data_IF_967435114013
#
_entry.id   IF_967435114013
#
_cell.length_a   1.000
_cell.length_b   1.000
_cell.length_c   1.000
_cell.angle_alpha   90.00
_cell.angle_beta   90.00
_cell.angle_gamma   90.00
#
_symmetry.space_group_name_H-M   'P 1'
#
loop_
_entity.id
_entity.type
_entity.pdbx_description
1 polymer ?
#
# COMPACT_ATOMS: atom_id res chain seq x y z
N UNK A 1 -10.21 20.48 43.23
CA UNK A 1 -9.97 20.92 42.50
C UNK A 1 -9.12 20.23 41.77
N UNK A 2 -8.88 19.35 40.34
CA UNK A 2 -7.47 19.18 40.25
C UNK A 2 -6.65 19.87 38.90
N UNK A 3 -6.17 20.49 39.32
CA UNK A 3 -5.63 21.31 37.97
C UNK A 3 -5.36 20.60 36.82
N UNK A 4 -6.81 21.33 36.09
CA UNK A 4 -6.00 20.87 34.48
C UNK A 4 -4.69 21.83 33.87
N UNK A 5 -3.67 20.36 33.75
CA UNK A 5 -2.46 20.25 33.01
C UNK A 5 -3.01 20.90 31.07
N UNK A 6 -2.78 22.23 31.33
CA UNK A 6 -3.19 22.07 29.35
C UNK A 6 -2.50 21.38 28.70
N UNK A 7 -3.03 20.50 28.02
CA UNK A 7 -2.02 19.59 27.45
C UNK A 7 -1.53 20.23 26.10
N UNK A 8 -0.20 20.25 26.06
CA UNK A 8 0.12 21.24 24.77
C UNK A 8 -0.95 20.20 23.33
N UNK A 9 -1.43 21.15 22.80
CA UNK A 9 -2.27 20.65 21.79
C UNK A 9 -1.19 19.71 21.01
N UNK A 10 -1.46 18.39 20.37
CA UNK A 10 -0.33 18.08 19.34
C UNK A 10 -0.42 18.25 17.95
N UNK A 11 0.43 18.86 17.52
CA UNK A 11 0.34 19.35 16.00
C UNK A 11 0.94 18.45 15.25
N UNK A 12 0.77 18.17 13.68
CA UNK A 12 0.86 17.07 12.69
C UNK A 12 2.02 18.04 11.70
N UNK A 13 3.29 17.78 12.11
CA UNK A 13 4.06 18.60 10.87
C UNK A 13 3.89 17.77 9.59
N UNK A 14 3.19 18.22 8.51
CA UNK A 14 3.26 17.72 7.19
C UNK A 14 4.11 18.11 6.33
N UNK A 15 5.08 17.31 5.40
CA UNK A 15 6.50 17.56 4.84
C UNK A 15 6.04 16.99 3.28
N UNK A 16 7.06 17.44 2.14
CA UNK A 16 6.81 16.85 1.47
C UNK A 16 8.53 16.53 1.06
N UNK A 17 8.10 14.90 0.51
CA UNK A 17 10.54 14.26 0.16
C UNK A 17 10.72 14.81 -1.21
N UNK A 18 12.15 15.76 -0.71
CA UNK A 18 12.47 16.07 -2.09
C UNK A 18 13.51 15.56 -2.85
N UNK A 19 14.02 14.46 -2.47
CA UNK A 19 14.85 13.24 -2.80
C UNK A 19 13.85 12.01 -2.95
N UNK A 20 14.98 10.73 -3.81
CA UNK A 20 14.21 10.00 -3.81
C UNK A 20 14.71 8.96 -2.52
N UNK A 21 15.79 9.07 -1.65
CA UNK A 21 16.02 8.08 -0.64
C UNK A 21 15.28 8.92 1.09
N UNK A 22 14.49 10.16 0.53
CA UNK A 22 13.98 10.76 2.05
C UNK A 22 12.66 9.70 1.97
N UNK A 23 12.96 10.03 3.39
CA UNK A 23 11.72 8.71 4.18
C UNK A 23 10.43 9.30 4.32
N UNK A 24 9.17 8.80 3.22
CA UNK A 24 8.10 8.83 3.14
C UNK A 24 7.51 7.85 4.25
N UNK A 25 6.40 8.69 4.83
CA UNK A 25 5.84 7.63 5.82
C UNK A 25 5.49 8.65 7.21
N UNK A 26 5.28 8.16 8.19
CA UNK A 26 4.32 8.96 9.60
C UNK A 26 5.90 8.31 10.25
N UNK A 27 6.12 9.38 11.29
CA UNK A 27 7.22 9.32 12.76
C UNK A 27 6.43 9.84 13.81
N UNK A 28 6.87 9.45 14.59
CA UNK A 28 6.49 9.69 15.93
C UNK A 28 6.96 9.85 17.18
N UNK A 29 7.37 10.93 17.55
CA UNK A 29 8.46 10.87 19.12
C UNK A 29 7.72 10.87 19.76
N UNK A 30 7.95 11.30 21.27
CA UNK A 30 7.17 11.81 22.60
C UNK A 30 6.54 13.35 22.39
N UNK A 31 7.24 14.19 21.95
CA UNK A 31 7.13 15.60 21.18
C UNK A 31 6.20 15.89 20.01
N UNK A 32 6.83 15.24 18.90
CA UNK A 32 6.07 16.29 17.74
C UNK A 32 5.25 14.61 16.28
N UNK A 33 4.75 14.79 16.17
CA UNK A 33 3.96 13.64 15.01
C UNK A 33 4.84 14.25 13.64
N UNK A 34 4.72 13.59 12.80
CA UNK A 34 5.26 14.60 11.48
C UNK A 34 5.00 13.07 10.07
N UNK A 35 4.02 13.45 8.83
CA UNK A 35 3.60 12.67 8.10
C UNK A 35 4.88 13.29 6.68
N UNK A 36 5.19 12.84 6.23
CA UNK A 36 6.38 13.00 4.88
C UNK A 36 5.34 12.32 3.48
N UNK A 37 4.80 13.33 2.60
CA UNK A 37 4.21 12.60 1.72
C UNK A 37 5.70 12.61 1.03
N UNK A 38 4.77 11.62 -0.08
CA UNK A 38 6.06 11.28 -1.46
C UNK A 38 6.51 12.51 -2.53
N UNK A 39 6.78 12.65 -3.42
CA UNK A 39 7.30 13.69 -4.25
C UNK A 39 6.10 13.70 -5.44
N UNK A 40 5.88 15.07 -5.83
CA UNK A 40 4.47 15.20 -6.27
C UNK A 40 3.44 15.07 -5.42
N UNK A 41 3.57 15.23 -4.16
CA UNK A 41 2.24 15.52 -3.48
C UNK A 41 2.55 16.85 -2.41
N UNK A 42 2.15 17.84 -2.50
CA UNK A 42 1.93 19.10 -1.71
C UNK A 42 0.78 18.95 -0.72
N UNK A 43 0.80 18.97 0.70
CA UNK A 43 -0.14 18.93 1.18
C UNK A 43 -0.86 20.44 1.44
N UNK A 44 -1.91 20.95 1.29
CA UNK A 44 -2.44 22.08 1.48
C UNK A 44 -2.15 23.28 2.75
N UNK A 45 -2.01 22.59 3.73
CA UNK A 45 -1.38 23.32 4.86
C UNK A 45 -0.12 22.50 5.53
N UNK A 46 0.83 23.13 6.01
CA UNK A 46 1.94 22.68 6.44
C UNK A 46 2.18 22.16 7.60
N UNK A 47 1.09 22.14 8.49
CA UNK A 47 0.81 21.14 9.40
C UNK A 47 -0.51 21.39 10.28
N UNK A 48 -1.33 20.16 11.11
CA UNK A 48 -2.28 20.35 11.36
C UNK A 48 -2.68 19.85 12.74
N UNK A 49 -3.67 20.09 13.37
CA UNK A 49 -4.28 20.12 14.57
C UNK A 49 -4.94 18.70 15.32
N UNK A 50 -4.17 17.67 16.05
CA UNK A 50 -5.05 16.52 15.96
C UNK A 50 -6.20 16.29 16.95
N UNK A 51 -6.76 17.44 17.40
CA UNK A 51 -7.78 18.09 18.04
C UNK A 51 -8.89 18.14 16.75
N UNK A 52 -8.33 18.64 15.14
CA UNK A 52 -9.42 19.74 14.47
C UNK A 52 -8.83 19.15 13.35
N UNK A 53 -8.41 17.52 12.94
CA UNK A 53 -7.74 16.50 11.90
C UNK A 53 -9.55 16.50 11.19
N UNK A 54 -9.78 17.20 9.89
CA UNK A 54 -10.93 17.33 9.20
C UNK A 54 -11.07 15.27 8.77
N UNK A 55 -11.93 14.69 8.16
CA UNK A 55 -11.91 13.63 7.88
C UNK A 55 -11.64 13.28 6.42
N UNK A 56 -11.07 14.42 5.49
CA UNK A 56 -10.38 14.72 4.24
C UNK A 56 -8.88 14.74 4.82
N UNK A 57 -8.61 15.31 5.42
CA UNK A 57 -7.09 15.59 5.70
C UNK A 57 -6.82 14.24 6.29
N UNK A 58 -7.40 13.42 7.23
CA UNK A 58 -7.05 12.15 7.98
C UNK A 58 -7.15 11.31 6.69
N UNK A 59 -8.24 11.26 5.85
CA UNK A 59 -7.86 10.20 4.84
C UNK A 59 -6.76 10.26 3.67
N UNK A 60 -6.15 11.04 3.59
CA UNK A 60 -4.80 11.54 2.63
C UNK A 60 -3.62 10.95 3.16
N UNK A 61 -4.10 11.27 5.15
CA UNK A 61 -2.57 10.52 5.47
C UNK A 61 -3.22 8.71 5.64
N UNK A 62 -3.88 8.29 5.61
CA UNK A 62 -4.47 7.32 5.85
C UNK A 62 -4.01 6.10 4.21
N UNK A 63 -4.11 6.66 2.77
CA UNK A 63 -4.10 6.43 1.64
C UNK A 63 -3.17 6.60 1.65
N UNK A 64 -1.90 7.38 2.17
CA UNK A 64 -0.32 6.89 2.16
C UNK A 64 0.17 5.70 2.78
N UNK A 65 -0.35 5.84 4.24
CA UNK A 65 0.16 4.56 5.18
C UNK A 65 -0.54 3.14 4.60
N UNK A 66 -1.62 2.90 3.51
CA UNK A 66 -2.44 2.45 2.62
C UNK A 66 -1.46 1.92 1.57
N UNK A 67 -1.21 2.49 1.26
CA UNK A 67 -0.33 2.42 -0.26
C UNK A 67 1.17 1.98 0.41
N UNK A 68 1.90 2.18 1.41
CA UNK A 68 3.46 1.76 1.20
C UNK A 68 3.02 0.20 2.30
N UNK A 69 1.64 0.52 2.99
CA UNK A 69 1.56 -1.40 3.43
C UNK A 69 1.30 -2.25 2.66
N UNK A 70 0.38 -1.83 1.31
CA UNK A 70 -0.17 -2.81 0.02
C UNK A 70 1.26 -3.11 -0.83
N UNK A 71 2.55 -1.91 -0.74
CA UNK A 71 3.93 -2.60 -1.12
C UNK A 71 4.32 -3.93 -0.99
N UNK A 72 3.88 -4.70 -1.35
CA UNK A 72 4.76 -6.56 -0.89
C UNK A 72 5.30 -6.91 -2.11
N UNK A 73 6.42 -6.06 -2.69
CA UNK A 73 7.58 -6.10 -3.63
C UNK A 73 8.57 -6.68 -2.51
N UNK A 74 8.81 -8.11 -2.85
CA UNK A 74 9.46 -9.67 -2.73
C UNK A 74 10.94 -9.01 -2.62
N UNK A 75 10.95 -7.88 -1.26
CA UNK A 75 12.44 -7.56 -1.37
C UNK A 75 12.03 -7.18 0.34
N UNK A 76 12.56 -7.90 0.94
CA UNK A 76 12.11 -7.71 2.80
C UNK A 76 13.26 -6.66 3.39
N UNK A 77 13.51 -5.43 2.71
CA UNK A 77 13.98 -4.63 3.18
C UNK A 77 13.62 -3.05 2.73
N UNK A 78 12.69 -3.07 2.09
CA UNK A 78 11.82 -1.48 1.53
C UNK A 78 11.14 -1.42 2.70
N UNK A 79 10.13 -1.35 3.28
CA UNK A 79 9.75 -0.84 4.52
C UNK A 79 10.31 -0.64 5.88
N UNK A 80 9.52 0.32 6.33
CA UNK A 80 10.67 0.54 7.81
C UNK A 80 9.59 0.74 8.68
N UNK A 81 9.58 -0.15 9.89
CA UNK A 81 8.84 0.07 10.63
C UNK A 81 10.11 -0.28 12.06
N UNK A 82 10.20 1.57 12.74
CA UNK A 82 10.55 1.40 14.13
C UNK A 82 9.71 1.43 15.34
N UNK A 83 10.60 0.62 16.10
CA UNK A 83 9.49 1.36 17.36
C UNK A 83 10.76 1.55 18.63
N UNK A 84 10.77 2.36 19.26
CA UNK A 84 11.62 3.08 20.39
C UNK A 84 13.09 2.68 19.75
N UNK A 85 13.56 3.12 18.66
CA UNK A 85 14.84 3.21 17.91
C UNK A 85 15.29 1.57 17.10
N UNK A 86 14.98 0.27 17.16
CA UNK A 86 14.24 -0.71 17.14
C UNK A 86 14.21 -0.80 15.77
N UNK A 87 14.66 -1.31 14.52
CA UNK A 87 13.68 -2.19 13.30
C UNK A 87 13.36 -2.81 13.79
N UNK A 88 11.64 -3.13 13.27
CA UNK A 88 10.66 -4.32 14.08
C UNK A 88 10.24 -4.97 12.83
N UNK A 89 9.44 -6.34 12.77
CA UNK A 89 8.89 -6.92 11.83
C UNK A 89 7.76 -5.70 11.38
N UNK A 90 7.12 -5.57 10.30
CA UNK A 90 6.79 -4.60 9.78
C UNK A 90 5.03 -4.42 10.68
N UNK A 91 4.79 -3.52 10.76
CA UNK A 91 3.44 -3.54 12.01
C UNK A 91 2.80 -3.46 10.97
N UNK A 92 1.23 -4.43 11.86
CA UNK A 92 0.06 -5.12 11.50
C UNK A 92 -0.96 -3.81 11.05
N UNK A 93 -0.94 -2.95 10.03
CA UNK A 93 -1.19 -1.45 9.58
C UNK A 93 -3.01 -1.25 9.56
N UNK A 94 -3.57 -2.89 8.74
CA UNK A 94 -4.20 -2.85 8.59
C UNK A 94 -5.38 -3.08 9.86
N UNK A 95 -4.80 -4.29 10.32
CA UNK A 95 -5.71 -4.69 11.95
C UNK A 95 -5.73 -3.40 12.83
N UNK A 96 -4.27 -2.43 13.07
CA UNK A 96 -4.42 -1.43 13.63
C UNK A 96 -5.66 0.02 13.54
N UNK A 97 -5.76 0.13 12.62
CA UNK A 97 -6.32 0.51 11.77
C UNK A 97 -8.14 0.45 12.00
N UNK A 98 -8.34 -0.65 11.72
CA UNK A 98 -9.43 -1.86 12.08
C UNK A 98 -9.99 -1.34 13.69
N UNK A 99 -9.14 -1.88 14.14
CA UNK A 99 -9.35 -1.89 15.82
C UNK A 99 -9.43 -0.44 16.70
N UNK A 100 -8.89 0.63 15.67
CA UNK A 100 -9.05 2.30 16.21
C UNK A 100 -10.70 2.58 15.85
N UNK A 101 -10.79 1.96 14.61
CA UNK A 101 -12.08 2.79 14.04
C UNK A 101 -13.41 1.61 14.34
N UNK A 102 -13.32 0.74 14.66
CA UNK A 102 -13.82 -0.28 15.54
C UNK A 102 -14.38 -0.16 16.93
N UNK A 103 -13.62 0.43 18.16
CA UNK A 103 -13.25 0.81 18.68
C UNK A 103 -14.84 2.52 19.14
N UNK A 104 -14.04 2.92 18.34
CA UNK A 104 -14.41 4.42 18.40
C UNK A 104 -16.30 4.65 17.82
N UNK A 105 -16.41 3.15 16.76
CA UNK A 105 -17.77 3.32 16.27
C UNK A 105 -18.69 2.50 17.47
N UNK A 106 -17.97 1.49 18.72
CA UNK A 106 -18.89 1.12 19.31
C UNK A 106 -18.74 1.84 20.87
N UNK A 107 -17.88 2.89 20.60
CA UNK A 107 -17.55 3.75 22.21
C UNK A 107 -17.35 3.41 23.86
N UNK A 108 -16.92 2.42 23.47
CA UNK A 108 -16.75 1.42 24.51
C UNK A 108 -15.55 -0.04 24.22
N UNK A 109 -15.09 -0.70 25.33
CA UNK A 109 -14.44 -2.25 25.05
C UNK A 109 -15.41 -2.77 24.79
N UNK A 110 -14.88 -3.89 23.92
CA UNK A 110 -16.01 -5.20 24.12
C UNK A 110 -16.17 -5.64 25.08
N UNK A 111 -17.38 -6.34 25.60
CA UNK A 111 -17.73 -7.17 26.60
C UNK A 111 -18.69 -7.95 26.43
N UNK A 112 -18.65 -9.29 26.88
CA UNK A 112 -18.89 -10.16 26.34
C UNK A 112 -20.65 -9.92 27.04
N UNK A 113 -21.69 -10.01 26.47
CA UNK A 113 -22.98 -10.17 27.12
C UNK A 113 -23.35 -11.48 27.29
N UNK A 114 -22.61 -12.44 26.31
CA UNK A 114 -23.50 -13.60 25.82
C UNK A 114 -24.09 -14.71 27.16
N UNK A 115 -24.67 -15.27 27.79
CA UNK A 115 -25.04 -16.37 28.55
C UNK A 115 -25.09 -17.21 28.08
N UNK A 116 -23.93 -18.01 28.10
CA UNK A 116 -23.97 -19.56 27.24
C UNK A 116 -24.80 -20.48 28.30
N UNK A 117 -25.86 -21.33 27.82
CA UNK A 117 -26.60 -22.48 28.87
C UNK A 117 -26.26 -23.69 28.06
N UNK A 118 -25.66 -24.27 29.34
CA UNK A 118 -25.81 -25.49 29.09
C UNK A 118 -26.37 -26.85 30.00
N UNK A 119 -26.48 -27.94 29.92
CA UNK A 119 -27.04 -28.95 30.99
C UNK A 119 -26.37 -29.20 31.47
N UNK A 120 -26.79 -29.16 32.91
CA UNK A 120 -25.97 -29.43 34.06
C UNK A 120 -27.04 -29.80 35.72
N UNK A 121 -26.37 -30.06 35.88
CA UNK A 121 -27.13 -30.77 37.79
C UNK A 121 -27.09 -29.65 38.76
N UNK A 122 -26.00 -28.57 38.79
CA UNK A 122 -25.93 -27.76 39.57
C UNK A 122 -25.77 -26.52 38.89
N UNK A 123 -26.13 -25.40 39.69
CA UNK A 123 -25.82 -23.46 39.43
C UNK A 123 -26.73 -22.41 38.93
N UNK A 124 -26.84 -21.91 38.33
CA UNK A 124 -28.18 -20.86 38.39
C UNK A 124 -29.03 -21.09 37.06
N UNK A 125 -30.05 -21.92 37.77
CA UNK A 125 -31.45 -22.83 36.78
C UNK A 125 -31.91 -21.59 35.75
N UNK A 126 -31.99 -22.09 34.57
CA UNK A 126 -33.10 -21.30 33.69
C UNK A 126 -34.29 -21.88 33.54
N UNK A 127 -35.19 -21.83 34.08
CA UNK A 127 -36.52 -22.34 34.44
C UNK A 127 -37.24 -22.34 33.17
N UNK A 128 -37.64 -21.28 32.71
CA UNK A 128 -38.13 -21.34 31.25
C UNK A 128 -37.60 -22.09 30.06
N UNK A 129 -36.47 -21.93 30.15
CA UNK A 129 -35.41 -22.98 29.49
C UNK A 129 -35.61 -24.43 29.13
N UNK A 130 -34.89 -24.74 30.75
CA UNK A 130 -34.98 -25.99 31.15
C UNK A 130 -36.80 -26.41 30.97
N UNK A 131 -38.08 -25.90 31.44
CA UNK A 131 -39.01 -26.48 31.37
C UNK A 131 -39.56 -26.90 29.77
N UNK A 132 -38.96 -26.22 28.73
CA UNK A 132 -39.14 -25.96 27.36
C UNK A 132 -38.41 -27.27 26.62
N UNK A 133 -37.35 -27.38 27.03
CA UNK A 133 -36.14 -28.58 26.46
C UNK A 133 -35.50 -29.71 27.28
N UNK A 134 -36.02 -30.17 28.88
CA UNK A 134 -35.78 -30.85 29.47
C UNK A 134 -37.29 -31.76 29.84
N UNK A 135 -37.16 -33.30 29.60
CA UNK A 135 -38.36 -33.53 29.91
C UNK A 135 -38.20 -34.13 31.45
N UNK A 136 -39.21 -33.92 32.16
CA UNK A 136 -39.23 -34.48 33.38
C UNK A 136 -39.45 -35.95 33.71
N UNK A 137 -38.94 -36.55 34.37
CA UNK A 137 -39.32 -37.67 34.93
C UNK A 137 -40.66 -37.87 36.05
N UNK A 138 -41.18 -38.96 35.87
CA UNK A 138 -42.47 -38.72 36.88
C UNK A 138 -42.35 -39.92 37.77
N UNK A 139 -42.64 -39.27 38.69
CA UNK A 139 -42.86 -40.65 40.07
C UNK A 139 -44.24 -40.51 40.46
N UNK A 140 -44.22 -41.47 41.33
CA UNK A 140 -45.88 -41.58 42.26
C UNK A 140 -46.03 -40.45 43.49
N UNK A 141 -44.67 -39.32 43.77
CA UNK A 141 -45.16 -38.17 44.01
C UNK A 141 -45.05 -36.67 43.36
N UNK A 142 -44.98 -36.90 41.92
CA UNK A 142 -44.80 -35.84 41.45
C UNK A 142 -43.98 -35.85 39.86
N UNK A 143 -43.62 -34.63 39.47
CA UNK A 143 -42.41 -34.23 38.27
C UNK A 143 -41.15 -33.60 39.09
N UNK A 144 -40.10 -34.41 38.37
CA UNK A 144 -39.09 -33.76 38.93
C UNK A 144 -37.97 -33.96 37.45
N UNK A 145 -37.00 -33.03 37.67
CA UNK A 145 -36.16 -32.81 36.48
C UNK A 145 -34.83 -32.46 36.98
N UNK A 146 -34.06 -33.42 36.06
CA UNK A 146 -32.85 -34.42 36.68
C UNK A 146 -31.73 -33.91 35.71
N UNK A 147 -32.09 -33.14 34.97
CA UNK A 147 -31.05 -31.88 34.01
C UNK A 147 -31.73 -30.97 33.91
N UNK A 148 -30.91 -29.65 33.66
CA UNK A 148 -31.56 -28.34 33.91
C UNK A 148 -30.45 -27.65 33.22
N UNK A 149 -31.00 -27.13 32.26
CA UNK A 149 -30.52 -25.63 31.19
C UNK A 149 -30.20 -24.32 32.62
N UNK A 150 -28.48 -24.40 32.82
CA UNK A 150 -28.02 -23.57 33.62
C UNK A 150 -27.32 -22.62 32.30
N UNK A 151 -27.64 -21.17 33.58
CA UNK A 151 -26.18 -20.29 32.62
C UNK A 151 -25.07 -20.18 33.08
N UNK A 152 -24.36 -21.18 32.53
CA UNK A 152 -22.80 -20.63 32.00
C UNK A 152 -22.12 -19.37 32.14
N UNK A 153 -21.83 -18.24 32.77
CA UNK A 153 -20.61 -17.30 32.95
C UNK A 153 -19.61 -17.98 32.79
N UNK A 154 -18.56 -18.02 31.04
CA UNK A 154 -17.22 -18.01 31.35
C UNK A 154 -16.76 -16.85 32.35
N UNK A 155 -16.36 -16.14 32.88
CA UNK A 155 -16.41 -14.78 33.85
C UNK A 155 -14.89 -14.93 33.34
N UNK A 156 -13.72 -15.53 33.86
CA UNK A 156 -12.76 -15.49 33.62
C UNK A 156 -12.18 -15.42 31.72
N UNK A 157 -12.96 -16.18 31.38
CA UNK A 157 -12.33 -16.01 29.58
C UNK A 157 -12.58 -14.49 29.00
N UNK A 158 -14.11 -14.33 29.49
CA UNK A 158 -14.74 -13.24 28.89
C UNK A 158 -13.90 -11.86 29.49
N UNK A 159 -13.29 -11.61 30.66
CA UNK A 159 -12.68 -10.86 30.92
C UNK A 159 -10.85 -10.73 30.59
N UNK A 160 -10.88 -11.61 29.96
CA UNK A 160 -9.33 -11.97 29.47
C UNK A 160 -9.50 -11.08 28.10
N UNK A 161 -10.45 -11.77 27.13
CA UNK A 161 -10.92 -11.09 25.78
C UNK A 161 -10.96 -9.50 25.96
N UNK A 162 -11.78 -8.91 26.65
CA UNK A 162 -11.97 -7.47 27.35
C UNK A 162 -10.47 -6.84 27.49
N UNK A 163 -9.25 -7.78 28.10
CA UNK A 163 -8.45 -7.22 28.85
C UNK A 163 -7.77 -6.94 27.67
N UNK A 164 -7.52 -8.35 26.47
CA UNK A 164 -6.57 -8.08 25.22
C UNK A 164 -7.07 -6.94 24.46
N UNK A 165 -8.49 -6.52 24.02
CA UNK A 165 -9.03 -5.84 23.80
C UNK A 165 -8.37 -4.26 24.03
N UNK A 166 -8.83 -4.10 25.35
CA UNK A 166 -7.91 -2.93 25.77
C UNK A 166 -6.56 -2.29 25.73
N UNK A 167 -5.80 -3.85 25.53
CA UNK A 167 -4.57 -3.88 25.28
C UNK A 167 -3.96 -3.05 23.90
N UNK A 168 -4.75 -3.76 22.54
CA UNK A 168 -4.89 -3.94 21.69
C UNK A 168 -5.17 -2.70 20.78
N UNK A 169 -6.24 -2.00 21.55
CA UNK A 169 -6.38 -0.69 21.34
C UNK A 169 -5.90 0.30 22.11
N UNK A 170 -5.35 0.63 23.16
CA UNK A 170 -4.51 1.02 23.75
C UNK A 170 -3.15 1.23 23.29
N UNK A 171 -2.99 0.65 22.58
CA UNK A 171 -1.53 0.17 21.51
C UNK A 171 -1.54 1.03 20.05
N UNK A 172 -2.83 0.83 20.05
CA UNK A 172 -2.88 1.37 18.68
C UNK A 172 -3.27 2.59 18.77
N UNK A 173 -4.11 3.30 19.35
CA UNK A 173 -4.53 4.69 20.02
C UNK A 173 -2.72 5.44 20.15
N UNK A 174 -1.74 4.49 20.79
CA UNK A 174 -0.61 5.16 21.03
C UNK A 174 0.55 5.67 19.38
N UNK A 175 0.12 4.97 18.50
CA UNK A 175 0.60 4.93 17.05
C UNK A 175 -0.18 6.16 16.00
N UNK A 176 -1.67 5.52 15.86
CA UNK A 176 -2.54 5.99 15.01
C UNK A 176 -4.00 6.58 16.04
N UNK A 177 -3.97 7.07 17.30
CA UNK A 177 -4.96 7.44 17.22
C UNK A 177 -4.64 8.91 17.66
N UNK A 178 -4.26 10.01 17.17
CA UNK A 178 -3.88 11.11 17.36
C UNK A 178 -4.51 11.67 15.69
N UNK A 179 -5.16 10.26 14.81
CA UNK A 179 -5.56 10.57 13.50
C UNK A 179 -7.09 10.90 13.64
N UNK A 180 -7.13 10.18 14.82
CA UNK A 180 -8.83 10.48 15.02
C UNK A 180 -9.00 11.29 15.98
N UNK A 181 -8.85 11.37 16.90
CA UNK A 181 -8.77 11.84 18.44
C UNK A 181 -7.57 12.43 19.35
N UNK A 182 -7.53 13.38 20.14
CA UNK A 182 -6.33 13.97 21.14
C UNK A 182 -6.33 13.36 22.59
N UNK A 183 -7.11 12.13 22.76
CA UNK A 183 -7.10 11.30 23.88
C UNK A 183 -6.99 10.01 23.23
N UNK A 184 -6.04 9.36 24.64
CA UNK A 184 -6.03 8.25 24.44
C UNK A 184 -6.58 7.35 25.38
N UNK A 185 -7.28 6.19 25.16
CA UNK A 185 -8.47 5.48 25.95
C UNK A 185 -7.98 4.47 27.33
N UNK A 186 -8.37 4.51 28.33
CA UNK A 186 -8.23 4.21 29.48
C UNK A 186 -7.17 2.87 29.58
N UNK A 187 -6.06 2.72 30.04
CA UNK A 187 -4.87 1.03 30.05
C UNK A 187 -5.77 0.12 30.66
N UNK A 188 -5.50 -0.98 30.27
CA UNK A 188 -6.44 -2.33 30.80
C UNK A 188 -5.13 -2.79 31.88
N UNK A 189 -5.64 -3.86 32.34
CA UNK A 189 -4.51 -4.46 33.16
C UNK A 189 -3.84 -5.27 32.78
N UNK A 190 -3.67 -5.73 31.07
CA UNK A 190 -2.30 -6.30 31.07
C UNK A 190 -1.51 -5.70 30.15
N UNK A 191 -0.11 -5.57 30.30
CA UNK A 191 1.03 -4.59 29.91
C UNK A 191 1.69 -5.43 28.87
N UNK A 192 2.81 -4.98 27.99
CA UNK A 192 3.87 -5.39 27.00
C UNK A 192 4.63 -6.72 27.32
N UNK A 193 4.32 -7.08 28.89
CA UNK A 193 5.12 -7.65 29.89
C UNK A 193 4.27 -9.01 29.49
N UNK A 194 3.13 -8.59 30.23
CA UNK A 194 2.53 -9.96 30.21
C UNK A 194 1.79 -10.03 28.74
N UNK A 195 1.83 -10.04 27.70
CA UNK A 195 1.58 -10.33 26.53
C UNK A 195 2.99 -10.84 25.73
N UNK A 196 3.88 -10.56 26.40
CA UNK A 196 5.05 -10.71 25.87
C UNK A 196 5.73 -12.36 26.62
N UNK A 197 5.05 -12.76 27.56
CA UNK A 197 5.32 -13.64 28.09
C UNK A 197 4.27 -14.91 28.05
N UNK A 198 3.17 -14.48 27.59
CA UNK A 198 2.41 -15.26 27.31
C UNK A 198 1.33 -15.08 26.03
N UNK A 199 2.12 -14.44 25.02
CA UNK A 199 1.40 -14.46 23.79
C UNK A 199 0.92 -15.76 22.66
N UNK A 200 1.50 -16.92 22.78
CA UNK A 200 0.86 -18.27 22.73
C UNK A 200 -0.58 -18.64 23.27
N UNK A 201 -0.58 -18.17 24.17
CA UNK A 201 -2.06 -18.44 24.97
C UNK A 201 -3.10 -17.41 24.39
N UNK A 202 -2.75 -15.82 24.72
CA UNK A 202 -3.64 -15.35 24.03
C UNK A 202 -4.34 -15.18 22.59
N UNK A 203 -3.10 -16.05 21.95
CA UNK A 203 -3.15 -16.22 20.75
C UNK A 203 -4.65 -17.32 20.44
N UNK A 204 -4.23 -18.58 21.54
CA UNK A 204 -5.02 -19.63 21.30
C UNK A 204 -6.39 -19.03 21.80
N UNK A 205 -6.49 -18.44 22.51
CA UNK A 205 -7.98 -18.15 23.07
C UNK A 205 -8.69 -17.28 22.12
N UNK A 206 -7.80 -16.27 21.50
CA UNK A 206 -8.75 -15.94 20.24
C UNK A 206 -8.98 -16.62 19.08
N UNK A 207 -8.34 -17.40 18.94
CA UNK A 207 -8.63 -18.48 18.24
C UNK A 207 -9.86 -19.12 18.20
N UNK A 208 -9.74 -19.88 19.40
CA UNK A 208 -10.96 -20.15 20.42
C UNK A 208 -12.49 -19.76 19.99
N UNK A 209 -12.29 -18.27 20.38
CA UNK A 209 -13.31 -17.57 20.41
C UNK A 209 -13.57 -17.30 18.71
N UNK A 210 -12.99 -17.26 17.86
CA UNK A 210 -13.02 -17.32 16.47
C UNK A 210 -13.60 -18.31 15.60
N UNK A 211 -13.25 -19.25 16.65
CA UNK A 211 -14.10 -20.91 15.89
C UNK A 211 -15.32 -21.01 16.67
N UNK A 212 -15.70 -19.82 17.80
CA UNK A 212 -17.06 -20.92 18.42
C UNK A 212 -18.07 -19.45 18.62
N UNK A 213 -17.45 -18.39 17.90
CA UNK A 213 -18.74 -17.27 17.57
C UNK A 213 -19.75 -17.35 16.08
N UNK A 214 -20.27 -17.27 16.08
CA UNK A 214 -21.26 -16.66 15.06
C UNK A 214 -21.50 -15.34 14.46
N UNK A 215 -21.02 -14.45 15.12
CA UNK A 215 -21.29 -12.83 14.74
C UNK A 215 -20.23 -12.95 14.07
N UNK A 216 -20.39 -12.20 12.50
CA UNK A 216 -19.61 -11.92 11.84
C UNK A 216 -18.69 -10.28 12.34
N UNK A 217 -19.31 -9.61 13.35
CA UNK A 217 -18.95 -8.31 13.37
C UNK A 217 -17.65 -8.47 14.79
N UNK A 218 -18.06 -9.89 15.07
CA UNK A 218 -17.21 -10.34 16.71
C UNK A 218 -16.23 -11.24 15.73
N UNK A 219 -16.36 -12.00 15.00
CA UNK A 219 -15.15 -12.66 14.22
C UNK A 219 -14.41 -11.98 13.32
N UNK A 220 -14.71 -10.78 12.84
CA UNK A 220 -13.36 -9.87 12.49
C UNK A 220 -13.10 -9.19 13.04
N UNK A 221 -13.43 -8.79 14.30
CA UNK A 221 -12.94 -7.85 15.66
C UNK A 221 -11.82 -9.05 16.05
N UNK A 222 -12.10 -9.62 16.57
CA UNK A 222 -10.63 -11.08 17.15
C UNK A 222 -10.10 -11.34 15.65
N UNK A 223 -10.36 -11.63 14.75
CA UNK A 223 -9.37 -11.83 13.83
C UNK A 223 -8.19 -10.75 13.68
N UNK A 224 -8.66 -9.54 13.80
CA UNK A 224 -7.85 -8.39 13.61
C UNK A 224 -6.86 -8.14 15.27
N UNK A 225 -7.47 -8.58 16.16
CA UNK A 225 -7.01 -8.48 17.20
C UNK A 225 -6.08 -9.41 17.95
N UNK A 226 -6.25 -10.70 16.75
CA UNK A 226 -5.26 -12.15 16.63
C UNK A 226 -4.04 -11.75 15.80
N UNK A 227 -4.55 -11.00 14.47
CA UNK A 227 -3.27 -10.76 13.81
C UNK A 227 -2.22 -9.27 14.42
N UNK A 228 -3.06 -8.48 14.93
CA UNK A 228 -2.25 -7.27 15.80
C UNK A 228 -0.94 -8.39 16.67
N UNK A 229 -2.35 -9.26 17.58
CA UNK A 229 -0.44 -9.68 18.81
C UNK A 229 0.05 -10.69 18.60
N UNK A 230 -0.33 -11.50 17.14
CA UNK A 230 1.09 -11.79 16.04
C UNK A 230 1.69 -11.15 15.89
N UNK A 231 1.77 -10.32 15.23
CA UNK A 231 2.87 -9.49 14.42
C UNK A 231 3.28 -8.22 15.19
N UNK A 232 2.40 -7.37 15.96
CA UNK A 232 2.92 -6.38 16.63
C UNK A 232 3.98 -6.87 17.62
N UNK A 233 4.81 -6.30 17.86
CA UNK A 233 5.81 -6.59 18.99
C UNK A 233 6.59 -5.56 19.77
N UNK A 234 6.21 -5.36 21.08
CA UNK A 234 6.63 -4.37 21.60
C UNK A 234 6.76 -4.75 23.27
N UNK A 235 8.24 -4.02 23.11
CA UNK A 235 9.13 -4.45 24.53
C UNK A 235 8.85 -3.50 25.88
N UNK A 236 8.24 -2.64 25.08
CA UNK A 236 7.96 -1.26 26.24
C UNK A 236 7.19 -0.39 25.61
N UNK A 237 6.90 0.73 26.29
CA UNK A 237 5.97 1.75 26.41
C UNK A 237 6.83 2.16 24.78
N UNK A 238 5.65 2.96 24.07
CA UNK A 238 5.85 3.88 22.59
C UNK A 238 6.54 4.90 23.44
N UNK A 239 7.46 5.02 22.87
CA UNK A 239 8.50 6.38 23.11
C UNK A 239 8.70 7.19 21.71
N UNK A 240 8.74 6.26 20.59
CA UNK A 240 9.06 6.62 19.23
C UNK A 240 8.55 5.53 18.33
N UNK A 241 7.92 5.88 17.23
CA UNK A 241 7.75 4.85 16.16
C UNK A 241 7.69 5.58 14.80
N UNK A 242 8.22 4.72 13.59
CA UNK A 242 8.06 5.28 12.45
C UNK A 242 7.38 4.02 11.44
N UNK A 243 6.50 4.47 10.57
CA UNK A 243 5.94 3.49 9.66
C UNK A 243 5.71 3.98 8.01
N UNK A 244 6.86 3.62 7.61
CA UNK A 244 7.19 4.08 5.76
C UNK A 244 7.93 3.61 5.13
N UNK A 245 8.43 4.03 4.88
CA UNK A 245 9.87 3.72 3.45
C UNK A 245 11.16 5.02 3.30
N UNK A 246 11.85 4.10 2.90
CA UNK A 246 13.29 5.30 2.11
C UNK A 246 13.34 4.77 0.91
N UNK A 247 12.41 4.09 0.36
CA UNK A 247 12.86 3.78 -1.49
C UNK A 247 11.01 3.69 -1.75
N UNK A 248 10.40 4.94 -1.80
CA UNK A 248 9.19 5.40 -2.34
C UNK A 248 9.17 4.80 -3.59
N UNK A 249 10.25 5.00 -4.48
CA UNK A 249 10.18 4.82 -5.85
C UNK A 249 9.60 3.41 -6.38
N UNK A 250 9.77 2.20 -5.35
CA UNK A 250 9.18 1.21 -5.23
C UNK A 250 8.00 1.04 -4.93
N UNK A 251 7.14 1.63 -4.34
CA UNK A 251 5.94 1.95 -4.11
C UNK A 251 5.26 2.56 -5.47
N UNK A 252 5.72 3.90 -5.95
CA UNK A 252 5.61 4.18 -7.10
C UNK A 252 5.16 3.27 -8.19
N UNK A 253 6.24 2.93 -8.84
CA UNK A 253 5.96 1.73 -9.89
C UNK A 253 5.14 0.81 -9.45
N UNK A 254 5.05 0.07 -8.05
CA UNK A 254 3.49 -0.54 -8.08
C UNK A 254 1.69 0.24 -8.17
N UNK A 255 1.99 1.26 -7.63
CA UNK A 255 0.90 2.41 -7.83
C UNK A 255 0.78 2.70 -9.43
N UNK A 256 1.51 2.89 -10.22
CA UNK A 256 1.69 3.25 -11.42
C UNK A 256 1.33 1.74 -12.24
N UNK A 257 2.28 0.43 -12.03
CA UNK A 257 1.66 -0.85 -12.14
C UNK A 257 0.28 -1.18 -12.34
N UNK A 258 -0.34 -0.76 -10.97
CA UNK A 258 -1.89 -1.00 -10.54
C UNK A 258 -2.64 -0.17 -11.55
N UNK A 259 -2.37 1.12 -11.30
CA UNK A 259 -2.98 1.81 -13.20
C UNK A 259 -3.61 1.81 -14.33
N UNK A 260 -2.06 0.97 -14.61
CA UNK A 260 -2.18 1.09 -16.35
C UNK A 260 -1.68 -0.46 -16.62
N UNK A 261 -0.84 -1.03 -15.89
CA UNK A 261 -0.63 -2.21 -16.00
C UNK A 261 -1.69 -3.61 -16.38
N UNK A 262 -1.61 -4.06 -17.33
CA UNK A 262 -2.60 -5.48 -18.40
C UNK A 262 -2.04 -6.36 -18.32
N UNK A 263 -0.42 -6.72 -18.27
CA UNK A 263 -0.23 -7.98 -18.33
C UNK A 263 0.60 -8.54 -16.59
N UNK A 264 0.23 -9.63 -16.32
CA UNK A 264 0.46 -10.34 -15.16
C UNK A 264 1.87 -10.27 -14.94
N UNK A 265 2.39 -10.20 -13.89
CA UNK A 265 4.24 -10.89 -13.13
C UNK A 265 4.73 -11.93 -14.09
N UNK A 266 4.02 -13.13 -14.19
CA UNK A 266 4.39 -14.07 -14.81
C UNK A 266 4.99 -14.25 -16.25
N UNK A 267 3.57 -13.86 -16.72
CA UNK A 267 3.37 -13.06 -18.50
C UNK A 267 5.04 -12.02 -18.48
N UNK A 268 4.77 -11.28 -17.84
CA UNK A 268 5.92 -10.22 -17.98
C UNK A 268 7.70 -11.30 -18.29
N UNK A 269 7.53 -12.02 -17.24
CA UNK A 269 8.83 -12.36 -16.43
C UNK A 269 8.91 -13.63 -18.08
N UNK A 270 7.99 -14.11 -18.97
CA UNK A 270 7.74 -15.27 -19.57
C UNK A 270 8.19 -14.46 -21.23
N UNK A 271 7.43 -13.16 -21.25
CA UNK A 271 7.60 -12.76 -22.85
C UNK A 271 8.12 -11.05 -22.89
N UNK A 272 8.72 -10.60 -21.74
CA UNK A 272 8.79 -9.01 -21.69
C UNK A 272 10.16 -8.36 -20.93
N UNK A 273 11.18 -9.60 -20.62
CA UNK A 273 11.91 -10.02 -19.68
C UNK A 273 13.43 -10.03 -20.44
N UNK A 274 13.91 -8.85 -21.03
CA UNK A 274 15.37 -9.77 -21.96
C UNK A 274 16.44 -10.18 -20.76
N UNK A 275 17.12 -10.78 -21.69
CA UNK A 275 17.97 -11.68 -20.49
C UNK A 275 19.61 -12.03 -21.07
N UNK A 276 20.41 -11.88 -20.56
CA UNK A 276 21.93 -12.22 -21.63
C UNK A 276 22.23 -13.64 -20.49
N UNK A 277 23.32 -13.92 -21.10
CA UNK A 277 23.99 -15.09 -20.28
C UNK A 277 25.75 -15.30 -20.35
N UNK A 278 26.62 -15.72 -19.93
CA UNK A 278 28.19 -16.22 -19.93
C UNK A 278 27.82 -17.71 -20.32
N UNK A 279 28.88 -17.63 -21.77
CA UNK A 279 29.14 -18.89 -22.48
C UNK A 279 31.07 -18.43 -22.08
N UNK A 280 30.97 -19.82 -20.96
CA UNK A 280 32.81 -20.09 -20.98
C UNK A 280 33.00 -21.66 -21.44
N UNK A 281 34.00 -21.93 -21.88
CA UNK A 281 34.49 -23.21 -23.03
C UNK A 281 34.32 -24.37 -21.66
N UNK A 282 34.29 -25.22 -22.14
CA UNK A 282 34.07 -26.43 -21.35
C UNK A 282 33.37 -26.40 -19.92
N UNK A 283 32.31 -25.12 -20.03
CA UNK A 283 31.86 -24.64 -18.64
C UNK A 283 29.76 -24.93 -19.33
N UNK A 284 28.91 -25.09 -18.07
CA UNK A 284 27.41 -24.89 -17.99
C UNK A 284 26.94 -23.18 -18.42
N UNK A 285 26.47 -22.53 -19.29
CA UNK A 285 26.88 -20.83 -18.92
C UNK A 285 26.11 -21.09 -17.84
N UNK A 286 26.23 -19.20 -17.59
CA UNK A 286 25.92 -18.53 -16.65
C UNK A 286 24.67 -17.35 -17.01
N UNK A 287 23.24 -17.91 -16.49
CA UNK A 287 22.48 -16.16 -16.83
C UNK A 287 22.81 -15.45 -15.79
N UNK A 288 22.66 -14.13 -16.47
CA UNK A 288 22.61 -12.89 -15.74
C UNK A 288 21.06 -12.54 -15.04
N UNK A 289 21.01 -11.55 -14.28
CA UNK A 289 19.16 -11.19 -14.18
C UNK A 289 18.91 -10.32 -15.28
N UNK A 290 17.58 -10.48 -16.00
CA UNK A 290 16.96 -10.08 -17.04
C UNK A 290 16.59 -8.40 -16.37
N UNK A 291 16.62 -7.90 -17.96
CA UNK A 291 16.08 -6.42 -17.42
C UNK A 291 14.55 -6.47 -17.38
N UNK A 292 14.17 -6.11 -16.41
CA UNK A 292 12.63 -5.98 -16.19
C UNK A 292 12.04 -4.23 -16.37
N UNK A 293 10.76 -4.25 -17.13
CA UNK A 293 10.13 -3.25 -17.67
C UNK A 293 9.04 -3.03 -16.09
N UNK A 294 8.94 -1.89 -15.90
CA UNK A 294 8.23 -2.11 -14.43
C UNK A 294 6.74 -2.18 -14.86
N UNK A 295 6.50 -1.36 -15.88
CA UNK A 295 4.71 -1.32 -16.31
C UNK A 295 4.48 -1.95 -17.72
N UNK A 296 3.65 -2.83 -18.12
CA UNK A 296 3.14 -3.16 -19.49
C UNK A 296 1.71 -2.96 -19.34
N UNK A 297 1.35 -1.57 -20.68
CA UNK A 297 0.14 -1.49 -20.76
C UNK A 297 -0.11 -2.20 -22.33
N UNK A 298 -1.06 -3.00 -22.71
CA UNK A 298 -2.10 -3.78 -23.93
C UNK A 298 -3.28 -2.83 -23.93
N UNK A 299 -3.47 -1.96 -24.64
CA UNK A 299 -4.41 -1.02 -25.01
C UNK A 299 -5.05 -2.14 -26.86
N UNK A 300 -6.63 -2.07 -26.54
CA UNK A 300 -7.18 -2.82 -27.95
C UNK A 300 -6.99 -1.15 -28.47
N UNK A 301 -6.76 -1.05 -30.31
CA UNK A 301 -6.91 0.12 -31.15
C UNK A 301 -8.72 -0.10 -31.08
N UNK A 302 -9.19 0.96 -30.68
CA UNK A 302 -10.39 1.76 -30.98
C UNK A 302 -11.00 1.84 -32.63
N UNK A 303 -10.33 1.77 -33.44
CA UNK A 303 -10.32 1.83 -34.66
C UNK A 303 -9.89 0.67 -35.50
N UNK A 304 -9.26 -0.25 -35.20
CA UNK A 304 -8.60 -1.58 -36.07
C UNK A 304 -8.91 -2.39 -34.80
N UNK A 305 -10.39 -3.27 -35.36
CA UNK A 305 -10.42 -4.65 -33.89
C UNK A 305 -9.37 -5.68 -35.02
N UNK A 306 -9.08 -5.86 -33.53
CA UNK A 306 -7.80 -6.74 -33.47
C UNK A 306 -6.23 -6.65 -33.54
N UNK A 307 -6.31 -5.26 -33.75
CA UNK A 307 -4.63 -4.59 -33.15
C UNK A 307 -4.50 -4.06 -32.10
N UNK A 308 -3.22 -4.64 -31.26
CA UNK A 308 -3.13 -3.95 -29.91
C UNK A 308 -1.90 -3.18 -29.91
N UNK A 309 -2.17 -1.93 -28.93
CA UNK A 309 -1.03 -1.54 -28.77
C UNK A 309 0.00 -1.75 -27.60
N UNK A 310 1.28 -1.83 -27.90
CA UNK A 310 2.07 -2.04 -26.53
C UNK A 310 3.06 -0.70 -25.76
N UNK A 311 2.52 -0.16 -25.25
CA UNK A 311 3.03 0.59 -24.28
C UNK A 311 4.27 0.48 -22.90
N UNK A 312 5.09 0.21 -23.14
CA UNK A 312 6.33 0.02 -21.90
C UNK A 312 6.02 0.96 -21.32
N UNK A 313 6.13 1.33 -20.13
CA UNK A 313 5.54 2.55 -19.29
C UNK A 313 7.38 1.99 -17.85
N UNK A 314 7.80 3.06 -18.17
CA UNK A 314 9.03 2.67 -16.65
C UNK A 314 8.54 4.41 -15.83
N UNK A 315 7.94 3.94 -14.62
CA UNK A 315 7.69 4.68 -13.98
C UNK A 315 9.42 5.59 -12.96
N UNK A 316 9.48 6.64 -13.17
CA UNK A 316 10.57 7.46 -12.51
C UNK A 316 10.44 8.48 -11.43
N UNK A 317 10.92 7.94 -10.50
CA UNK A 317 10.29 8.76 -9.03
C UNK A 317 11.19 9.74 -8.74
N UNK A 318 11.15 10.98 -9.76
CA UNK A 318 11.90 12.58 -9.80
C UNK A 318 10.66 13.79 -9.73
N UNK A 319 10.93 14.67 -9.24
CA UNK A 319 10.31 15.69 -9.13
C UNK A 319 10.09 16.74 -10.37
N UNK A 320 9.55 16.53 -11.15
CA UNK A 320 8.99 17.86 -12.24
C UNK A 320 9.30 19.04 -11.79
N UNK A 321 8.10 19.56 -10.71
CA UNK A 321 8.42 20.53 -10.41
C UNK A 321 9.59 21.31 -9.96
N UNK A 322 10.73 20.26 -9.05
CA UNK A 322 12.30 21.31 -9.29
C UNK A 322 12.55 21.31 -10.58
N UNK A 323 12.32 20.83 -11.62
CA UNK A 323 12.93 20.95 -12.88
C UNK A 323 12.51 22.18 -13.21
N UNK A 324 10.88 22.85 -13.25
CA UNK A 324 10.79 23.89 -13.74
C UNK A 324 10.76 25.36 -12.71
N UNK A 325 11.81 25.13 -11.61
CA UNK A 325 11.85 25.84 -10.70
C UNK A 325 13.66 26.48 -10.85
N UNK A 326 14.16 25.21 -11.36
CA UNK A 326 15.81 25.34 -12.06
C UNK A 326 15.37 25.90 -13.34
N UNK A 327 14.64 25.83 -13.96
CA UNK A 327 14.82 26.56 -15.46
C UNK A 327 14.07 27.66 -15.43
N UNK A 328 13.99 28.50 -14.26
CA UNK A 328 13.14 30.02 -14.20
C UNK A 328 14.92 30.89 -13.40
N UNK A 329 16.01 29.98 -13.33
CA UNK A 329 16.92 31.05 -12.80
C UNK A 329 17.76 30.99 -14.09
N UNK A 330 17.91 31.46 -14.86
CA UNK A 330 18.86 31.55 -16.24
C UNK A 330 20.13 31.42 -15.91
N UNK A 331 20.83 30.62 -15.54
CA UNK A 331 22.46 31.03 -15.85
C UNK A 331 22.92 30.26 -17.10
N UNK A 332 23.21 30.61 -18.03
CA UNK A 332 23.80 29.66 -19.40
C UNK A 332 24.91 28.51 -18.93
N UNK A 333 25.89 29.03 -18.09
CA UNK A 333 26.78 28.26 -17.78
C UNK A 333 26.51 26.56 -17.11
N UNK A 334 25.27 26.55 -16.33
CA UNK A 334 24.84 25.55 -15.46
C UNK A 334 24.17 24.62 -16.31
N UNK A 335 24.01 24.64 -18.25
CA UNK A 335 22.91 24.25 -18.81
C UNK A 335 23.66 22.60 -18.51
N UNK A 336 24.91 22.45 -18.69
CA UNK A 336 25.55 21.40 -18.30
C UNK A 336 25.58 20.52 -17.27
N UNK A 337 24.81 21.37 -16.61
CA UNK A 337 24.91 20.79 -15.18
C UNK A 337 23.06 20.30 -14.72
N UNK A 338 22.35 20.54 -15.66
CA UNK A 338 20.49 19.90 -15.34
C UNK A 338 20.64 18.32 -15.24
N UNK A 339 22.25 17.67 -14.99
CA UNK A 339 21.98 16.33 -15.14
C UNK A 339 22.49 16.16 -13.34
N UNK A 340 22.80 17.14 -12.71
CA UNK A 340 22.94 16.45 -11.13
C UNK A 340 21.69 16.10 -10.29
N UNK A 341 21.74 14.94 -10.59
CA UNK A 341 21.54 13.98 -9.78
C UNK A 341 19.61 13.94 -9.40
N UNK A 342 18.94 13.63 -10.79
CA UNK A 342 17.82 13.14 -9.70
C UNK A 342 16.69 13.81 -10.73
N UNK A 343 16.80 14.33 -12.13
CA UNK A 343 15.88 15.51 -12.64
C UNK A 343 15.55 14.42 -13.59
N UNK A 344 15.40 14.30 -14.79
CA UNK A 344 15.41 13.62 -15.74
C UNK A 344 15.79 12.32 -16.05
N UNK A 345 15.26 11.13 -16.52
CA UNK A 345 16.23 10.00 -16.72
C UNK A 345 17.03 10.00 -18.03
N UNK A 346 18.46 9.50 -17.52
CA UNK A 346 19.16 9.68 -18.46
C UNK A 346 19.63 8.66 -19.66
N UNK A 347 20.54 8.78 -19.95
CA UNK A 347 21.04 8.13 -21.03
C UNK A 347 21.10 6.22 -20.55
N UNK A 348 21.10 5.94 -19.55
CA UNK A 348 20.68 4.05 -19.12
C UNK A 348 19.36 4.35 -19.31
N UNK A 349 18.36 5.10 -18.92
CA UNK A 349 17.07 4.69 -19.04
C UNK A 349 16.36 4.65 -20.38
N UNK A 350 17.05 5.95 -20.89
CA UNK A 350 16.57 5.85 -22.25
C UNK A 350 17.40 4.73 -23.21
N UNK A 351 17.92 3.88 -23.40
CA UNK A 351 18.52 2.77 -23.95
C UNK A 351 18.01 1.28 -23.27
N UNK A 352 17.31 1.03 -21.81
CA UNK A 352 17.21 0.23 -21.59
C UNK A 352 15.30 0.42 -22.08
N UNK A 353 14.30 1.46 -21.96
CA UNK A 353 13.21 1.45 -22.84
C UNK A 353 13.32 1.20 -24.22
N UNK A 354 14.59 1.37 -24.83
CA UNK A 354 15.00 1.00 -26.21
C UNK A 354 14.74 -0.12 -26.41
N UNK A 355 15.66 -0.97 -25.75
CA UNK A 355 15.92 -2.18 -25.29
C UNK A 355 14.93 -3.26 -25.17
N UNK A 356 14.08 -2.79 -24.19
CA UNK A 356 12.57 -3.53 -23.70
C UNK A 356 11.45 -3.53 -25.34
N UNK A 357 11.55 -2.46 -25.78
CA UNK A 357 11.03 -2.29 -27.18
C UNK A 357 11.44 -3.57 -28.02
N UNK A 358 12.76 -3.25 -28.52
CA UNK A 358 13.42 -3.93 -29.62
C UNK A 358 13.53 -5.40 -29.10
N UNK A 359 13.15 -5.83 -27.79
CA UNK A 359 12.93 -7.26 -27.68
C UNK A 359 11.44 -7.59 -28.19
N UNK A 360 10.86 -6.97 -27.96
CA UNK A 360 9.24 -7.56 -28.61
C UNK A 360 8.58 -6.96 -29.99
N UNK A 361 9.80 -6.57 -30.72
CA UNK A 361 9.21 -5.86 -32.43
C UNK A 361 9.37 -7.03 -32.86
N UNK A 362 8.23 -7.53 -34.03
CA UNK A 362 8.27 -8.56 -34.52
C UNK A 362 9.10 -8.45 -35.69
N UNK A 363 9.69 -7.14 -36.09
CA UNK A 363 10.42 -7.24 -37.10
C UNK A 363 12.21 -7.98 -36.81
N UNK A 364 12.05 -7.84 -35.49
CA UNK A 364 13.43 -8.34 -35.28
C UNK A 364 13.36 -9.39 -34.27
N UNK A 365 14.21 -10.34 -35.35
CA UNK A 365 14.53 -11.68 -35.23
C UNK A 365 15.41 -12.02 -33.88
N UNK A 366 15.02 -12.44 -32.93
CA UNK A 366 15.64 -12.79 -31.54
C UNK A 366 15.97 -14.88 -31.76
N UNK A 367 16.41 -15.15 -30.98
CA UNK A 367 17.00 -16.73 -30.62
C UNK A 367 15.88 -16.79 -29.94
N UNK A 368 14.63 -16.48 -29.34
CA UNK A 368 13.58 -16.88 -28.55
C UNK A 368 11.76 -16.68 -29.78
N UNK A 369 12.53 -15.94 -30.12
CA UNK A 369 10.86 -15.26 -31.24
C UNK A 369 9.75 -16.06 -31.29
N UNK A 370 9.99 -17.13 -31.63
CA UNK A 370 8.69 -18.22 -31.97
C UNK A 370 8.13 -18.32 -29.96
N UNK A 371 8.57 -18.35 -28.96
CA UNK A 371 8.01 -18.67 -27.86
C UNK A 371 7.68 -17.58 -27.27
N UNK A 372 7.48 -15.87 -27.90
CA UNK A 372 7.07 -14.90 -27.91
C UNK A 372 5.86 -14.54 -28.94
N UNK A 373 5.29 -15.33 -29.77
CA UNK A 373 4.78 -15.37 -30.84
C UNK A 373 3.68 -14.33 -30.40
N UNK A 374 2.73 -14.85 -28.77
CA UNK A 374 1.37 -14.31 -28.36
C UNK A 374 1.66 -12.60 -28.17
N UNK A 375 3.03 -12.16 -28.23
CA UNK A 375 3.52 -10.69 -27.29
C UNK A 375 4.51 -10.15 -28.31
N UNK A 376 4.09 -10.20 -30.00
CA UNK A 376 4.98 -9.22 -31.09
C UNK A 376 4.06 -8.39 -31.25
N UNK A 377 4.88 -7.11 -31.05
CA UNK A 377 4.08 -5.93 -31.88
C UNK A 377 5.03 -5.54 -33.17
N UNK A 378 4.26 -5.04 -34.14
CA UNK A 378 4.71 -4.17 -35.14
C UNK A 378 5.46 -2.71 -34.91
N UNK A 379 6.87 -1.99 -35.38
CA UNK A 379 7.50 -1.28 -34.73
C UNK A 379 6.84 0.60 -34.57
N UNK A 380 5.52 0.19 -35.57
CA UNK A 380 5.06 1.37 -35.27
C UNK A 380 3.72 1.09 -33.90
N UNK A 381 3.28 -0.01 -33.52
CA UNK A 381 2.66 0.01 -32.22
C UNK A 381 3.41 -0.47 -30.66
N UNK A 382 4.71 -0.07 -30.76
CA UNK A 382 5.07 -0.25 -29.53
C UNK A 382 5.69 1.34 -29.02
N UNK A 383 5.40 1.64 -27.92
CA UNK A 383 5.50 2.71 -27.52
C UNK A 383 6.03 2.56 -26.19
N UNK A 384 7.60 3.49 -25.97
CA UNK A 384 8.19 3.62 -25.03
C UNK A 384 7.41 4.83 -24.02
N UNK A 385 7.51 4.67 -22.65
CA UNK A 385 6.57 6.37 -21.81
C UNK A 385 7.41 5.92 -20.36
N UNK A 386 7.74 6.94 -20.06
CA UNK A 386 8.41 7.68 -18.45
C UNK A 386 7.02 8.37 -17.97
N UNK A 387 6.58 8.08 -16.63
CA UNK A 387 5.43 8.36 -15.96
C UNK A 387 6.54 9.04 -14.39
N UNK A 388 6.39 10.12 -14.57
CA UNK A 388 6.85 10.55 -13.14
C UNK A 388 5.87 11.53 -12.50
N UNK A 389 6.09 11.87 -10.92
CA UNK A 389 5.16 11.92 -10.02
C UNK A 389 5.20 13.76 -10.68
N UNK A 390 3.72 13.96 -9.96
CA UNK A 390 3.44 15.91 -9.97
C UNK A 390 2.24 15.72 -9.23
N UNK A 391 2.45 17.61 -8.84
CA UNK A 391 0.97 17.55 -8.20
C UNK A 391 -0.07 18.89 -9.56
N UNK A 392 -0.49 17.63 -10.03
CA UNK A 392 -1.50 18.10 -10.95
C UNK A 392 -2.79 17.54 -11.07
N UNK A 393 -3.58 18.56 -9.88
CA UNK A 393 -4.92 18.27 -9.60
C UNK A 393 -6.05 18.55 -10.38
N UNK A 394 -5.76 19.05 -11.44
CA UNK A 394 -6.46 19.54 -12.66
C UNK A 394 -6.65 18.22 -13.79
N UNK A 395 -5.49 17.93 -14.29
CA UNK A 395 -5.32 17.17 -15.56
C UNK A 395 -4.73 15.98 -15.71
N UNK A 396 -4.81 15.63 -13.94
CA UNK A 396 -4.11 14.09 -13.75
C UNK A 396 -2.98 13.25 -14.35
N UNK A 397 -3.59 13.60 -15.53
CA UNK A 397 -1.89 13.46 -16.52
C UNK A 397 -1.49 14.41 -17.42
N UNK A 398 -0.66 14.64 -17.70
CA UNK A 398 0.30 15.93 -18.51
C UNK A 398 1.47 15.25 -19.11
N UNK A 399 1.19 15.37 -20.59
CA UNK A 399 2.45 15.43 -21.48
C UNK A 399 3.47 16.63 -20.97
N UNK A 400 4.46 16.39 -21.12
CA UNK A 400 5.90 17.02 -21.22
C UNK A 400 7.19 17.03 -21.92
N UNK A 401 7.54 16.09 -22.33
CA UNK A 401 8.28 16.55 -23.57
C UNK A 401 8.19 14.52 -24.15
N UNK A 402 9.31 15.02 -24.69
CA UNK A 402 9.91 13.07 -24.96
C UNK A 402 11.51 13.26 -25.44
N UNK A 403 12.12 11.96 -24.87
CA UNK A 403 13.49 11.75 -25.36
C UNK A 403 13.99 11.20 -26.19
N UNK A 404 15.07 11.76 -27.14
CA UNK A 404 15.51 10.75 -28.66
C UNK A 404 16.70 10.38 -28.18
N UNK A 405 17.54 9.64 -28.78
CA UNK A 405 18.82 9.39 -28.84
C UNK A 405 19.41 9.43 -29.80
N UNK A 406 20.61 9.81 -29.98
CA UNK A 406 21.56 10.04 -31.60
C UNK A 406 21.98 9.51 -32.14
N UNK A 407 21.69 8.10 -32.00
CA UNK A 407 21.90 6.82 -32.12
C UNK A 407 20.97 5.60 -32.76
N UNK A 408 20.14 6.06 -33.30
CA UNK A 408 18.46 6.28 -33.92
C UNK A 408 18.38 7.18 -34.45
N UNK A 409 17.72 6.44 -35.71
CA UNK A 409 17.18 7.56 -36.58
C UNK A 409 15.48 7.78 -36.95
N UNK A 410 15.10 7.64 -35.82
CA UNK A 410 13.57 7.97 -35.60
C UNK A 410 12.74 7.27 -35.85
N UNK A 411 12.35 5.95 -36.73
CA UNK A 411 12.32 5.44 -37.95
C UNK A 411 11.00 4.44 -37.23
N UNK A 412 11.22 4.03 -36.09
CA UNK A 412 10.39 3.58 -34.77
C UNK A 412 9.83 4.29 -33.83
N UNK A 413 8.46 4.30 -33.45
CA UNK A 413 7.59 4.75 -32.70
C UNK A 413 8.07 4.91 -31.02
N UNK A 414 9.13 3.92 -30.60
CA UNK A 414 9.67 3.28 -29.44
C UNK A 414 11.23 3.78 -29.83
N UNK A 415 11.71 4.64 -30.69
CA UNK A 415 13.16 5.03 -30.42
C UNK A 415 13.03 6.54 -29.84
N UNK A 416 11.50 6.81 -29.60
CA UNK A 416 11.33 8.01 -28.82
C UNK A 416 11.04 7.40 -27.70
N UNK A 417 11.08 8.11 -26.06
CA UNK A 417 10.23 8.07 -25.20
C UNK A 417 9.59 8.85 -24.79
N UNK A 418 8.34 8.91 -24.45
CA UNK A 418 7.52 10.01 -24.10
C UNK A 418 7.38 10.36 -22.64
N UNK A 419 7.80 11.59 -21.64
CA UNK A 419 7.21 11.98 -21.05
C UNK A 419 6.34 12.46 -20.43
N UNK A 420 5.61 11.90 -19.36
CA UNK A 420 4.35 12.76 -19.03
C UNK A 420 4.11 12.45 -17.35
N UNK A 421 3.79 13.36 -16.56
CA UNK A 421 3.24 13.30 -15.60
C UNK A 421 1.73 13.12 -14.89
N UNK A 422 1.83 12.51 -14.20
CA UNK A 422 0.70 11.70 -13.16
C UNK A 422 0.93 12.31 -11.76
N UNK A 423 -0.73 12.76 -11.50
CA UNK A 423 -0.94 13.05 -10.44
C UNK A 423 -1.13 12.08 -9.32
N UNK A 424 0.13 12.45 -7.92
CA UNK A 424 0.83 11.40 -7.12
C UNK A 424 -0.51 11.67 -6.09
N UNK A 425 -1.23 12.36 -5.80
CA UNK A 425 -2.46 12.65 -4.44
C UNK A 425 -3.81 11.71 -5.25
N UNK A 426 -3.83 11.83 -6.80
CA UNK A 426 -5.01 10.87 -6.66
C UNK A 426 -4.55 9.72 -7.55
N UNK A 427 -3.71 9.00 -7.31
CA UNK A 427 -2.83 7.83 -7.47
C UNK A 427 -2.84 7.28 -6.08
N UNK A 428 -2.46 7.77 -5.13
CA UNK A 428 -2.64 7.18 -3.56
C UNK A 428 -3.97 6.69 -3.30
N UNK A 429 -4.99 7.63 -3.65
CA UNK A 429 -6.61 7.71 -3.39
C UNK A 429 -6.68 6.52 -4.26
N UNK A 430 -6.35 6.40 -5.69
CA UNK A 430 -7.10 5.44 -6.57
C UNK A 430 -6.13 4.49 -6.31
N UNK A 431 -5.25 3.77 -5.40
CA UNK A 431 -4.43 2.76 -5.52
C UNK A 431 -5.06 1.07 -5.54
N UNK A 432 -4.53 0.34 -6.09
CA UNK A 432 -4.95 -0.74 -7.27
C UNK A 432 -6.48 -1.14 -7.76
N UNK A 433 -6.44 -0.13 -8.38
CA UNK A 433 -7.75 0.06 -9.31
C UNK A 433 -7.22 0.21 -10.60
N UNK A 434 -7.11 -0.60 -11.52
CA UNK A 434 -7.04 -0.31 -12.63
C UNK A 434 -7.51 0.85 -13.30
N UNK A 435 -7.71 1.30 -14.48
CA UNK A 435 -7.84 2.39 -14.47
C UNK A 435 -8.35 2.88 -16.00
N UNK A 436 -9.11 2.24 -16.25
CA UNK A 436 -9.64 2.04 -18.19
C UNK A 436 -9.41 3.66 -18.40
N UNK A 437 -9.66 4.51 -18.07
CA UNK A 437 -10.24 6.02 -18.22
C UNK A 437 -8.50 6.57 -18.61
N UNK A 438 -7.80 6.19 -17.36
CA UNK A 438 -6.57 7.11 -17.83
C UNK A 438 -5.35 6.06 -18.61
N UNK A 439 -6.03 4.79 -18.71
CA UNK A 439 -5.20 4.10 -19.67
C UNK A 439 -5.81 4.28 -21.30
N UNK A 440 -7.05 4.87 -21.38
CA UNK A 440 -7.45 5.17 -22.42
C UNK A 440 -6.81 6.57 -22.85
N UNK A 441 -6.76 7.62 -21.87
CA UNK A 441 -5.99 9.18 -22.06
C UNK A 441 -4.33 8.84 -22.31
N UNK A 442 -3.77 8.09 -21.65
CA UNK A 442 -2.64 7.42 -22.06
C UNK A 442 -2.64 7.55 -23.29
N UNK A 443 -3.02 6.69 -23.77
CA UNK A 443 -2.94 6.03 -25.44
C UNK A 443 -3.09 7.33 -26.25
N UNK A 444 -4.11 7.69 -26.00
CA UNK A 444 -4.97 8.73 -26.97
C UNK A 444 -3.59 10.09 -26.85
N UNK A 445 -3.23 10.10 -25.90
CA UNK A 445 -2.21 11.67 -25.53
C UNK A 445 -0.49 11.37 -26.54
N UNK A 446 -0.42 9.71 -25.76
CA UNK A 446 1.14 9.32 -27.08
C UNK A 446 0.43 9.29 -28.23
N UNK A 447 -0.11 8.62 -28.86
CA UNK A 447 -0.40 8.59 -30.59
C UNK A 447 -0.76 9.63 -31.03
N UNK A 448 -1.24 11.06 -30.28
CA UNK A 448 -1.07 12.00 -30.93
C UNK A 448 -0.26 12.87 -31.15
N UNK A 449 0.57 12.40 -30.00
CA UNK A 449 2.11 13.08 -30.36
C UNK A 449 3.09 12.39 -31.32
N UNK A 450 2.89 10.92 -31.37
CA UNK A 450 3.71 10.71 -31.95
C UNK A 450 3.33 10.86 -33.66
N UNK A 451 1.92 10.90 -33.95
CA UNK A 451 1.54 11.44 -35.19
C UNK A 451 1.90 13.02 -35.59
N UNK A 452 1.55 13.46 -34.75
CA UNK A 452 2.25 14.94 -34.94
C UNK A 452 3.91 15.16 -35.38
N UNK A 453 4.40 14.18 -34.56
CA UNK A 453 5.62 14.53 -35.12
C UNK A 453 6.45 13.77 -35.97
N UNK A 454 5.73 13.09 -36.42
CA UNK A 454 5.70 11.92 -37.88
C UNK A 454 5.46 13.27 -39.06
N UNK A 455 4.17 13.97 -39.10
CA UNK A 455 3.69 14.87 -39.96
C UNK A 455 4.73 15.62 -40.04
N UNK A 456 5.48 16.76 -38.88
CA UNK A 456 6.22 17.82 -38.67
C UNK A 456 7.69 17.06 -39.66
N UNK A 457 8.06 15.73 -39.51
CA UNK A 457 9.39 15.52 -40.24
C UNK A 457 9.11 15.44 -42.02
N UNK A 458 7.79 15.07 -42.08
CA UNK A 458 7.27 15.23 -43.74
C UNK A 458 7.12 16.52 -44.26
N UNK A 459 7.23 17.58 -43.25
CA UNK A 459 7.38 19.00 -44.16
C UNK A 459 8.16 19.67 -43.88
N UNK A 460 9.38 19.24 -43.15
CA UNK A 460 10.72 19.58 -43.35
C UNK A 460 11.62 19.20 -44.33
N UNK A 461 11.40 17.82 -45.10
CA UNK A 461 11.82 17.16 -46.37
C UNK A 461 11.08 18.27 -47.58
#
# INVERSE_FOLDING_TARGET
>A
MPEKLLSKEIQISLKTAQNGSDFVGIKITQSERTVTFPMGYFPEKPSLSASKIKKEERNEILNLIKSIALCTSNKNGERVSVLNGELKCDFPIKSMLYVIEDFLDRGTYYFEKESLYAKSSSGKISWSRTIKNIKPAVSESGLAFLDFIIRKNRIQENQFITEIHKYCVYKCFEIFGFLYTPSVPEKGLLDEDNVSKNKKYYIQVLQEKIDSTYLESSIELFSNLLDFINNFDSESETKEASYGTNCFQVVWESLVDSAFGTVGQTEKEEYFYPASRWNFPGRKPKNNAPLRPDTIMIAENPLEQNRRKCFIIDSKYYSYTMLRKLDSEENESEQESILIHGSIPGTDSIQKQITYAQYIDADIKTFDSERREKYQFKHSDIFNVFILPDDNMEKKLQYIGYAASNWHDGSKNYHTIHAVTLDTKFLLENRNKRNCELQNKLARMIEKQSDEMQKGACIAD
#
